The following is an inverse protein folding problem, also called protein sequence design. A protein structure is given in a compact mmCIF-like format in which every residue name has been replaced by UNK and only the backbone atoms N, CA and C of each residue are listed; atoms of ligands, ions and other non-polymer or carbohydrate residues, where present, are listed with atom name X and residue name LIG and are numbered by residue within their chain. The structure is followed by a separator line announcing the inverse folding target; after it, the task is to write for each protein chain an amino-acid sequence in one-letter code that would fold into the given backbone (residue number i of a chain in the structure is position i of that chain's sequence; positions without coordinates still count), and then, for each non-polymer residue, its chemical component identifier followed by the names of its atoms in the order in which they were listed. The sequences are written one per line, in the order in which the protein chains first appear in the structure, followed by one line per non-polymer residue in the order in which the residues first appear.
data_IF_991227321848
#
_entry.id   IF_991227321848
#
_cell.length_a   1.000
_cell.length_b   1.000
_cell.length_c   1.000
_cell.angle_alpha   90.00
_cell.angle_beta   90.00
_cell.angle_gamma   90.00
#
_symmetry.space_group_name_H-M   'P 1'
#
loop_
_entity.id
_entity.type
_entity.pdbx_description
1 polymer ?
#
# COMPACT_ATOMS: atom_id res chain seq x y z
N UNK A 1 -14.14 12.30 15.30
CA UNK A 1 -12.82 12.94 14.84
C UNK A 1 -13.10 14.03 13.76
N UNK A 2 -13.76 13.55 12.51
CA UNK A 2 -14.01 14.97 11.56
C UNK A 2 -14.67 15.95 11.98
N UNK A 3 -15.87 15.55 12.90
CA UNK A 3 -16.71 16.84 13.50
C UNK A 3 -16.00 17.70 14.41
N UNK A 4 -14.82 17.28 14.99
CA UNK A 4 -14.14 17.69 16.14
C UNK A 4 -12.84 18.90 14.88
N UNK A 5 -12.41 17.97 14.17
CA UNK A 5 -11.87 19.01 12.99
C UNK A 5 -12.38 19.83 12.44
N UNK A 6 -13.89 19.52 11.71
CA UNK A 6 -14.87 21.12 11.43
C UNK A 6 -15.19 21.82 12.34
N UNK A 7 -14.33 21.76 13.61
CA UNK A 7 -14.92 22.46 14.95
C UNK A 7 -13.71 22.87 15.16
N UNK A 8 -12.48 23.08 14.69
CA UNK A 8 -11.54 23.51 15.21
C UNK A 8 -10.66 23.07 16.14
N UNK A 9 -11.48 22.09 17.07
CA UNK A 9 -10.44 21.90 18.01
C UNK A 9 -10.10 20.52 17.83
N UNK A 10 -8.14 21.03 17.55
CA UNK A 10 -7.26 19.93 17.40
C UNK A 10 -7.00 19.19 18.23
N UNK A 11 -6.90 19.68 19.64
CA UNK A 11 -6.88 18.78 21.17
C UNK A 11 -7.90 17.37 21.21
N UNK A 12 -9.27 18.21 20.94
CA UNK A 12 -10.21 17.28 20.98
C UNK A 12 -9.24 16.07 19.71
N UNK A 13 -9.70 16.44 18.61
CA UNK A 13 -9.36 15.69 17.57
C UNK A 13 -7.97 14.86 17.66
N UNK A 14 -6.83 14.81 18.71
CA UNK A 14 -5.95 14.30 18.97
C UNK A 14 -6.22 13.21 20.08
N UNK A 15 -7.24 13.82 20.79
CA UNK A 15 -7.62 12.71 21.83
C UNK A 15 -8.44 11.77 21.32
N UNK A 16 -9.10 11.86 20.59
CA UNK A 16 -10.16 10.91 19.97
C UNK A 16 -9.69 10.39 18.94
N UNK A 17 -8.13 10.40 17.96
CA UNK A 17 -7.45 9.39 17.63
C UNK A 17 -6.60 8.30 18.08
N UNK A 18 -6.19 8.92 19.29
CA UNK A 18 -5.05 8.67 20.17
C UNK A 18 -4.91 7.11 20.62
N UNK A 19 -6.24 6.28 20.44
CA UNK A 19 -6.57 4.58 20.41
C UNK A 19 -7.04 3.76 19.23
N UNK A 20 -7.43 4.68 18.32
CA UNK A 20 -7.92 3.95 17.21
C UNK A 20 -6.65 2.91 16.57
N UNK A 21 -7.47 1.80 15.97
CA UNK A 21 -6.60 0.63 14.86
C UNK A 21 -6.94 1.28 13.41
N UNK A 22 -7.98 2.17 13.17
CA UNK A 22 -8.16 3.15 11.87
C UNK A 22 -6.79 3.49 11.31
N UNK A 23 -6.11 3.21 10.05
CA UNK A 23 -5.07 3.83 9.38
C UNK A 23 -5.14 4.95 9.02
N UNK A 24 -6.12 5.82 9.23
CA UNK A 24 -6.42 6.86 8.45
C UNK A 24 -6.00 7.94 9.98
N UNK A 25 -7.00 7.34 11.16
CA UNK A 25 -6.83 8.26 12.25
C UNK A 25 -5.47 7.92 13.09
N UNK A 26 -4.80 7.14 12.68
CA UNK A 26 -3.42 6.73 12.86
C UNK A 26 -2.05 7.71 12.10
N UNK A 27 -2.64 8.12 11.23
CA UNK A 27 -1.89 9.14 10.12
C UNK A 27 -2.21 10.11 10.53
N UNK A 28 -3.59 10.78 10.65
CA UNK A 28 -3.80 12.05 11.31
C UNK A 28 -3.33 12.26 12.70
N UNK A 29 -3.21 11.47 13.02
CA UNK A 29 -2.73 11.72 15.26
C UNK A 29 -0.97 12.10 14.33
N UNK A 30 -0.75 10.88 13.92
CA UNK A 30 0.80 10.86 13.68
C UNK A 30 1.27 12.95 12.59
N UNK A 31 0.63 13.17 11.93
CA UNK A 31 0.65 14.14 11.50
C UNK A 31 0.56 15.43 12.02
N UNK A 32 -0.74 15.70 12.64
CA UNK A 32 -1.06 17.00 13.65
C UNK A 32 0.16 16.73 14.88
N UNK A 33 0.74 15.80 15.28
CA UNK A 33 1.32 15.80 16.99
C UNK A 33 3.22 16.10 15.88
N UNK A 34 3.47 16.70 15.26
CA UNK A 34 4.84 17.37 14.49
C UNK A 34 4.79 18.37 14.71
N UNK A 35 5.30 18.90 15.40
CA UNK A 35 5.68 20.67 15.73
C UNK A 35 6.78 21.42 14.45
N UNK A 36 7.59 20.07 13.82
CA UNK A 36 8.60 21.03 13.80
C UNK A 36 9.17 20.87 11.80
N UNK A 37 7.53 19.76 11.11
CA UNK A 37 7.65 19.57 9.75
C UNK A 37 6.85 20.14 9.12
N UNK A 38 6.74 20.63 7.57
CA UNK A 38 5.11 20.88 6.89
C UNK A 38 4.46 19.93 7.51
N UNK A 39 2.90 20.17 7.85
CA UNK A 39 2.19 19.11 7.93
C UNK A 39 1.88 18.48 6.73
N UNK A 40 1.74 19.11 5.78
CA UNK A 40 1.95 18.21 4.02
C UNK A 40 2.47 16.57 4.79
N UNK A 41 4.14 17.47 4.82
CA UNK A 41 5.28 16.23 4.75
C UNK A 41 4.97 15.25 5.82
N UNK A 42 4.68 15.67 7.48
CA UNK A 42 3.88 14.43 8.04
C UNK A 42 2.72 13.39 7.72
N UNK A 43 1.98 14.15 7.09
CA UNK A 43 1.34 13.13 6.73
C UNK A 43 1.33 12.76 5.59
N UNK A 44 2.04 12.83 4.45
CA UNK A 44 2.61 12.19 3.55
C UNK A 44 3.31 10.78 4.28
N UNK A 45 4.30 11.23 5.07
CA UNK A 45 5.21 10.21 5.50
C UNK A 45 4.48 9.01 6.51
N UNK A 46 3.92 9.76 7.31
CA UNK A 46 2.40 8.63 8.15
C UNK A 46 1.80 7.58 7.41
N UNK A 47 1.44 8.11 6.12
CA UNK A 47 0.75 7.64 5.21
C UNK A 47 1.28 6.41 4.08
N UNK A 48 2.33 6.74 4.41
CA UNK A 48 3.83 5.87 2.90
C UNK A 48 3.86 4.59 4.24
N UNK A 49 3.72 4.82 5.66
CA UNK A 49 4.05 4.17 6.53
C UNK A 49 3.04 3.33 6.95
N UNK A 50 1.72 3.76 7.13
CA UNK A 50 0.77 3.00 6.37
C UNK A 50 0.40 1.34 4.98
N UNK A 51 0.30 2.84 4.29
CA UNK A 51 0.49 1.82 3.03
C UNK A 51 1.92 0.76 3.17
N UNK A 52 2.58 0.79 3.31
CA UNK A 52 3.90 0.22 3.47
C UNK A 52 4.05 -0.94 4.61
N UNK A 53 3.39 -0.77 5.62
CA UNK A 53 2.86 -2.07 6.28
C UNK A 53 1.38 -3.20 5.83
N UNK A 54 0.51 -1.83 5.23
CA UNK A 54 -0.65 -2.73 4.79
C UNK A 54 -0.04 -3.90 3.27
N UNK A 55 0.83 -3.35 2.79
CA UNK A 55 1.49 -4.08 1.18
C UNK A 55 2.27 -5.34 1.68
N UNK A 56 2.80 -5.17 2.97
CA UNK A 56 4.19 -5.93 3.33
C UNK A 56 4.47 -7.40 2.62
N UNK A 57 2.76 -7.83 2.71
CA UNK A 57 3.31 -9.43 2.14
C UNK A 57 2.74 -9.55 0.41
N UNK A 58 2.38 -8.43 0.00
CA UNK A 58 1.89 -8.27 -1.50
C UNK A 58 3.30 -8.74 -2.25
N UNK A 59 4.46 -8.35 -1.87
CA UNK A 59 5.55 -8.58 -2.32
C UNK A 59 6.11 -10.40 -2.59
N UNK A 60 5.60 -10.60 -1.38
CA UNK A 60 5.59 -12.33 -0.87
C UNK A 60 4.73 -12.97 -2.26
N UNK A 61 3.71 -12.38 -2.66
CA UNK A 61 2.51 -13.17 -3.09
C UNK A 61 2.88 -12.46 -4.33
N UNK A 62 2.93 -11.56 -4.98
CA UNK A 62 4.32 -11.30 -6.65
C UNK A 62 5.01 -12.26 -6.78
N UNK A 63 6.37 -12.70 -5.85
CA UNK A 63 6.92 -13.64 -5.61
C UNK A 63 6.58 -15.05 -6.40
N UNK A 64 5.71 -15.25 -5.52
CA UNK A 64 5.01 -16.53 -5.59
C UNK A 64 4.06 -16.77 -6.86
N UNK A 65 3.37 -15.56 -7.51
CA UNK A 65 3.42 -15.93 -8.99
C UNK A 65 4.08 -16.34 -9.58
N UNK A 66 5.31 -15.11 -10.05
CA UNK A 66 6.33 -14.56 -10.85
C UNK A 66 7.47 -16.33 -10.93
N UNK A 67 7.43 -16.57 -9.70
CA UNK A 67 8.58 -17.93 -9.76
C UNK A 67 7.96 -19.57 -9.75
N UNK A 68 6.44 -19.54 -9.32
CA UNK A 68 5.82 -21.07 -9.35
C UNK A 68 5.77 -21.69 -10.42
N UNK A 69 5.59 -20.97 -11.69
CA UNK A 69 5.28 -21.04 -13.24
C UNK A 69 6.95 -21.74 -13.64
N UNK A 70 8.26 -20.73 -13.47
CA UNK A 70 9.46 -20.82 -13.58
C UNK A 70 9.76 -21.94 -13.02
N UNK A 71 9.83 -22.49 -11.68
CA UNK A 71 10.27 -23.67 -10.73
C UNK A 71 9.53 -24.62 -11.49
N UNK A 72 7.91 -24.79 -12.30
CA UNK A 72 7.22 -25.75 -12.99
C UNK A 72 8.44 -25.91 -14.38
N UNK A 73 8.59 -25.04 -15.12
CA UNK A 73 9.33 -25.22 -16.05
C UNK A 73 10.75 -25.90 -15.95
N UNK A 74 11.54 -24.93 -15.07
CA UNK A 74 12.91 -26.09 -14.37
C UNK A 74 12.49 -27.29 -14.13
N UNK A 75 11.27 -27.69 -13.55
CA UNK A 75 10.85 -28.94 -13.61
C UNK A 75 10.99 -29.74 -14.85
N UNK A 76 10.11 -28.87 -15.67
CA UNK A 76 10.39 -29.70 -16.89
C UNK A 76 11.67 -30.27 -17.45
N UNK A 77 12.59 -29.15 -17.68
CA UNK A 77 14.03 -29.08 -17.57
C UNK A 77 14.40 -29.96 -16.98
N UNK A 78 14.56 -30.41 -16.14
CA UNK A 78 15.36 -31.54 -15.20
C UNK A 78 14.69 -32.85 -15.55
N UNK A 79 13.37 -33.25 -15.71
CA UNK A 79 12.85 -34.15 -16.46
C UNK A 79 13.11 -34.67 -17.70
N UNK A 80 13.16 -33.96 -18.76
CA UNK A 80 13.84 -34.38 -19.70
C UNK A 80 14.98 -34.51 -19.91
N UNK A 81 15.70 -34.11 -19.26
CA UNK A 81 17.27 -34.18 -19.18
C UNK A 81 17.28 -35.72 -18.41
N UNK A 82 16.96 -36.02 -17.33
CA UNK A 82 16.80 -37.62 -17.23
C UNK A 82 15.93 -38.40 -18.20
N UNK A 83 14.96 -38.00 -19.03
CA UNK A 83 14.60 -39.28 -19.95
C UNK A 83 15.38 -38.90 -20.81
N UNK A 84 16.42 -38.60 -21.36
CA UNK A 84 17.66 -38.57 -22.30
C UNK A 84 18.47 -39.01 -21.48
N UNK A 85 18.75 -39.33 -20.19
CA UNK A 85 19.76 -40.21 -19.95
C UNK A 85 19.25 -41.76 -20.29
N UNK A 86 18.03 -42.17 -20.31
CA UNK A 86 17.95 -43.45 -20.65
C UNK A 86 17.67 -44.42 -22.15
N UNK A 87 18.17 -42.89 -23.17
CA UNK A 87 18.55 -43.05 -24.20
C UNK A 87 19.53 -43.73 -24.47
N UNK A 88 19.56 -45.30 -25.05
CA UNK A 88 20.99 -45.87 -24.86
C UNK A 88 20.79 -47.22 -24.51
N UNK A 89 19.58 -47.45 -23.70
CA UNK A 89 19.80 -49.02 -22.94
C UNK A 89 18.22 -49.49 -23.64
N UNK A 90 18.21 -50.39 -24.72
CA UNK A 90 17.53 -50.91 -25.92
C UNK A 90 16.11 -51.25 -25.19
N UNK A 91 16.17 -52.11 -24.53
CA UNK A 91 14.95 -53.44 -24.03
C UNK A 91 13.68 -51.75 -23.11
N UNK A 92 14.43 -51.21 -22.20
CA UNK A 92 13.16 -50.31 -21.49
C UNK A 92 13.36 -48.97 -21.79
N UNK A 93 13.90 -48.21 -22.53
CA UNK A 93 14.19 -46.87 -22.89
C UNK A 93 12.79 -46.15 -23.38
N UNK A 94 12.29 -46.66 -23.90
CA UNK A 94 10.75 -46.29 -24.64
C UNK A 94 10.02 -45.54 -22.75
N UNK A 95 9.52 -46.78 -22.44
CA UNK A 95 8.88 -46.64 -21.09
C UNK A 95 9.36 -45.41 -19.97
N UNK A 96 11.08 -46.05 -19.90
CA UNK A 96 11.20 -44.58 -19.09
C UNK A 96 11.11 -42.99 -19.43
N UNK A 97 11.60 -43.04 -20.82
CA UNK A 97 11.54 -41.80 -21.49
C UNK A 97 10.14 -41.19 -21.43
N UNK A 98 9.05 -42.07 -21.75
CA UNK A 98 7.39 -41.56 -21.60
C UNK A 98 7.46 -41.16 -19.93
N UNK A 99 7.77 -42.07 -19.10
CA UNK A 99 7.28 -41.99 -17.65
C UNK A 99 8.15 -39.78 -17.14
N UNK A 100 9.31 -40.32 -17.82
CA UNK A 100 10.38 -38.78 -17.36
C UNK A 100 9.77 -37.80 -17.95
N UNK A 101 8.93 -37.75 -19.46
CA UNK A 101 8.59 -36.75 -20.01
C UNK A 101 7.39 -36.46 -19.01
N UNK A 102 6.39 -37.63 -18.70
CA UNK A 102 5.06 -37.34 -17.85
C UNK A 102 5.21 -36.81 -16.65
N UNK A 103 6.73 -36.80 -16.12
CA UNK A 103 6.49 -36.21 -14.26
C UNK A 103 6.99 -34.68 -14.88
N UNK A 104 8.04 -34.47 -16.21
CA UNK A 104 8.16 -33.46 -16.53
C UNK A 104 6.72 -32.64 -16.41
N UNK A 105 5.80 -33.06 -17.48
CA UNK A 105 4.76 -32.33 -17.59
C UNK A 105 3.86 -31.98 -16.06
N UNK A 106 3.93 -33.05 -14.98
CA UNK A 106 3.36 -32.99 -13.79
C UNK A 106 3.56 -31.55 -13.24
N UNK A 107 5.16 -31.25 -13.41
CA UNK A 107 5.84 -30.28 -12.69
C UNK A 107 5.43 -28.64 -13.02
N UNK A 108 5.14 -28.60 -14.60
CA UNK A 108 4.93 -27.85 -15.14
C UNK A 108 3.32 -27.56 -14.61
N UNK A 109 2.23 -28.68 -14.78
CA UNK A 109 0.71 -28.05 -14.21
C UNK A 109 1.27 -27.96 -12.89
N UNK A 110 1.97 -28.01 -11.89
CA UNK A 110 2.02 -27.90 -10.57
C UNK A 110 2.22 -25.93 -10.83
N UNK A 111 3.31 -25.96 -10.79
CA UNK A 111 4.13 -24.68 -11.14
C UNK A 111 3.08 -23.32 -11.57
N UNK A 112 2.02 -23.94 -12.61
CA UNK A 112 1.29 -22.84 -13.11
C UNK A 112 0.15 -22.92 -11.89
N UNK A 113 -0.20 -24.32 -11.63
CA UNK A 113 -1.79 -24.01 -10.33
C UNK A 113 -1.31 -22.87 -9.12
N UNK A 114 -0.25 -23.54 -8.84
CA UNK A 114 0.41 -22.41 -7.82
C UNK A 114 0.16 -21.06 -7.91
N UNK A 115 1.18 -20.68 -9.31
CA UNK A 115 0.61 -19.65 -9.32
C UNK A 115 -0.77 -18.67 -10.00
N UNK A 116 -1.74 -19.21 -10.64
CA UNK A 116 -2.92 -18.91 -10.41
C UNK A 116 -3.70 -18.95 -9.21
N UNK A 117 -3.53 -19.84 -7.99
CA UNK A 117 -4.08 -19.79 -7.06
C UNK A 117 -3.81 -18.54 -6.43
N UNK A 118 -2.22 -18.42 -6.60
CA UNK A 118 -1.72 -17.54 -5.97
C UNK A 118 -2.03 -16.12 -6.44
N UNK A 119 -2.47 -15.76 -7.78
CA UNK A 119 -2.67 -14.55 -8.34
C UNK A 119 -4.24 -14.21 -7.95
N UNK A 120 -5.35 -14.49 -7.68
CA UNK A 120 -6.64 -13.97 -7.36
C UNK A 120 -6.21 -13.21 -5.77
N UNK A 121 -5.80 -13.94 -4.96
CA UNK A 121 -5.97 -13.64 -3.63
C UNK A 121 -4.47 -11.87 -3.98
N UNK A 122 -3.55 -11.77 -4.47
CA UNK A 122 -2.56 -10.87 -4.97
C UNK A 122 -3.37 -9.67 -5.49
N UNK A 123 -4.17 -10.10 -6.64
CA UNK A 123 -4.53 -8.81 -7.28
C UNK A 123 -5.71 -8.55 -6.37
N UNK A 124 -6.23 -9.08 -5.69
CA UNK A 124 -7.75 -8.57 -4.77
C UNK A 124 -7.00 -7.87 -3.05
N UNK A 125 -5.57 -8.15 -3.17
CA UNK A 125 -4.92 -7.32 -1.68
C UNK A 125 -4.29 -6.16 -2.63
N UNK A 126 -3.97 -6.27 -3.91
CA UNK A 126 -3.37 -5.14 -4.37
C UNK A 126 -4.21 -3.81 -4.93
N UNK A 127 -5.99 -4.53 -4.60
CA UNK A 127 -6.84 -3.72 -4.88
C UNK A 127 -7.05 -3.03 -3.91
N UNK A 128 -7.39 -3.44 -2.44
CA UNK A 128 -7.64 -3.24 -1.22
C UNK A 128 -6.86 -1.79 -0.91
N UNK A 129 -5.13 -2.56 -0.77
CA UNK A 129 -3.57 -1.22 -0.85
C UNK A 129 -4.14 -0.38 -1.33
N UNK A 130 -4.15 -0.34 -2.84
CA UNK A 130 -5.01 0.85 -3.56
C UNK A 130 -5.92 1.62 -2.99
N UNK A 131 -7.28 1.23 -2.48
CA UNK A 131 -7.70 1.71 -2.23
C UNK A 131 -7.67 2.61 -1.04
N UNK A 132 -6.86 1.85 -0.09
CA UNK A 132 -5.94 2.60 1.14
C UNK A 132 -5.41 3.56 1.07
N UNK A 133 -4.82 3.48 0.01
CA UNK A 133 -3.89 4.50 -0.49
C UNK A 133 -4.58 5.96 -0.75
N UNK A 134 -5.67 5.52 -1.48
CA UNK A 134 -6.60 6.77 -2.03
C UNK A 134 -7.52 7.12 -0.80
N UNK A 135 -7.72 6.72 -0.24
CA UNK A 135 -8.77 7.27 1.25
C UNK A 135 -7.76 8.01 2.44
N UNK A 136 -6.24 7.36 2.08
CA UNK A 136 -5.15 8.63 2.96
C UNK A 136 -4.85 9.42 2.54
N UNK A 137 -4.62 9.46 1.16
CA UNK A 137 -4.31 10.62 0.62
C UNK A 137 -5.98 11.64 0.20
N UNK A 138 -6.45 11.24 0.16
CA UNK A 138 -7.72 12.24 0.29
C UNK A 138 -8.09 12.76 2.02
N UNK A 139 -7.68 11.71 2.72
CA UNK A 139 -7.83 12.22 3.86
C UNK A 139 -6.59 13.40 4.47
N UNK A 140 -5.75 13.37 3.91
CA UNK A 140 -4.80 14.54 4.11
C UNK A 140 -4.88 15.63 3.73
N UNK A 141 -5.52 15.71 1.80
CA UNK A 141 -5.64 16.59 1.45
C UNK A 141 -7.35 17.08 2.01
N UNK A 142 -7.83 16.34 2.49
CA UNK A 142 -9.02 17.18 3.12
C UNK A 142 -8.79 17.55 4.26
N UNK A 143 -7.53 17.40 5.40
CA UNK A 143 -7.33 18.47 6.56
C UNK A 143 -6.38 19.08 6.00
N UNK A 144 -5.41 19.70 5.02
CA UNK A 144 -4.90 20.55 4.90
C UNK A 144 -5.58 22.06 4.32
N UNK A 145 -6.91 21.38 3.30
CA UNK A 145 -7.60 22.61 2.89
C UNK A 145 -8.27 23.30 4.02
N UNK A 146 -9.24 22.23 5.15
CA UNK A 146 -9.64 22.74 6.04
C UNK A 146 -8.95 23.72 6.54
N UNK A 147 -7.20 23.50 6.84
CA UNK A 147 -6.05 23.98 7.82
C UNK A 147 -6.04 25.28 6.96
N UNK A 148 -5.77 25.86 5.88
CA UNK A 148 -5.77 26.73 5.10
C UNK A 148 -7.07 27.45 5.39
N UNK A 149 -7.99 26.99 4.88
CA UNK A 149 -9.35 27.52 5.22
C UNK A 149 -9.57 28.53 6.70
N UNK A 150 -9.18 27.83 8.10
CA UNK A 150 -8.91 28.45 9.14
C UNK A 150 -7.82 29.19 9.00
N UNK A 151 -7.07 29.72 8.59
CA UNK A 151 -5.63 29.71 8.81
C UNK A 151 -6.19 31.42 7.92
N UNK A 152 -6.46 30.65 6.93
CA UNK A 152 -7.16 32.46 5.99
C UNK A 152 -8.30 33.27 6.45
N UNK A 153 -9.45 33.05 7.76
CA UNK A 153 -10.38 33.28 8.35
C UNK A 153 -10.03 33.25 9.76
N UNK A 154 -8.68 33.57 10.22
CA UNK A 154 -7.75 33.75 10.97
C UNK A 154 -7.20 34.82 10.61
N UNK A 155 -6.34 35.06 9.64
CA UNK A 155 -5.89 36.15 8.79
C UNK A 155 -6.84 37.19 8.41
N UNK A 156 -8.04 37.09 8.28
CA UNK A 156 -9.18 38.06 7.52
C UNK A 156 -9.43 38.34 9.07
N UNK A 157 -9.85 37.93 10.32
CA UNK A 157 -10.26 38.35 11.70
C UNK A 157 -9.18 39.05 12.30
N UNK A 158 -8.00 38.86 12.12
CA UNK A 158 -6.78 39.59 12.75
C UNK A 158 -6.71 41.00 11.88
N UNK A 159 -7.11 41.26 10.78
CA UNK A 159 -6.54 42.40 9.81
C UNK A 159 -7.82 43.75 10.31
N UNK A 160 -8.89 42.61 10.45
CA UNK A 160 -10.18 43.48 10.70
C UNK A 160 -10.23 44.24 12.42
N UNK A 161 -9.61 44.03 13.17
CA UNK A 161 -9.40 43.82 14.45
C UNK A 161 -8.12 45.15 14.34
N UNK A 162 -7.73 45.77 13.63
CA UNK A 162 -6.53 46.56 13.26
C UNK A 162 -7.35 47.96 12.98
N UNK A 163 -7.36 48.59 14.56
CA UNK A 163 -8.45 50.08 13.97
C UNK A 163 -7.72 51.28 13.20
N UNK A 164 -8.85 51.29 12.11
CA UNK A 164 -8.05 52.80 11.38
C UNK A 164 -8.37 53.67 12.63
N UNK A 165 -6.72 53.85 12.92
CA UNK A 165 -6.54 55.00 14.10
C UNK A 165 -5.58 56.54 12.76
N UNK A 166 -6.13 56.36 11.55
CA UNK A 166 -5.21 57.23 11.04
C UNK A 166 -6.50 58.07 10.07
N UNK A 167 -7.02 58.52 11.37
CA UNK A 167 -8.13 59.53 10.90
C UNK A 167 -8.63 60.68 12.17
N UNK A 168 -7.61 61.19 12.06
CA UNK A 168 -7.67 62.63 13.03
C UNK A 168 -6.22 63.12 13.40
N UNK A 169 -5.54 63.90 13.26
CA UNK A 169 -4.82 65.03 13.02
C UNK A 169 -4.02 65.41 12.63
N UNK A 170 -4.90 66.88 11.69
CA UNK A 170 -4.82 68.19 12.23
C UNK A 170 -4.19 69.35 11.80
N UNK A 171 -5.36 70.03 10.90
CA UNK A 171 -5.00 72.06 10.66
C UNK A 171 -3.86 71.58 9.37
#
# INVERSE_FOLDING_TARGET
VFTAIENGDIAEASRLSRSSRDPVLRMLWNGLNHQHSSLEAALQVAAGIEIKRAGRFLVVMDTLVTLAPLLGLLGTITGLIRSFSFLGNEELAVQAVTGGIAEALIATACGLGIAIFALIPFNFFTSRVSNLEFELQTAATNLEVMLQAQTAERHVAIESRTPSSATRSSI
#
